data_IF_343275579362
#
_entry.id   IF_343275579362
#
_cell.length_a   1.000
_cell.length_b   1.000
_cell.length_c   1.000
_cell.angle_alpha   90.00
_cell.angle_beta   90.00
_cell.angle_gamma   90.00
#
_symmetry.space_group_name_H-M   'P 1'
#
loop_
_entity.id
_entity.type
_entity.pdbx_description
1 polymer ?
#
# COMPACT_ATOMS: atom_id res chain seq x y z
N UNK A 1 -3.94 15.09 -1.84
CA UNK A 1 -3.86 13.42 -1.78
C UNK A 1 -2.57 13.70 -2.56
N UNK A 2 -1.87 14.06 -3.67
CA UNK A 2 -0.50 13.81 -4.25
C UNK A 2 0.40 14.23 -3.62
N UNK A 3 0.80 14.91 -2.77
CA UNK A 3 2.03 15.11 -1.49
C UNK A 3 1.62 14.26 -0.64
N UNK A 4 0.65 14.07 0.30
CA UNK A 4 0.30 12.60 1.36
C UNK A 4 0.85 11.39 0.48
N UNK A 5 0.58 11.10 -0.58
CA UNK A 5 0.73 9.51 -1.67
C UNK A 5 2.69 9.87 -1.27
N UNK A 6 3.07 11.00 -2.16
CA UNK A 6 5.00 11.00 -2.05
C UNK A 6 5.66 10.78 -1.28
N UNK A 7 5.11 11.80 -0.10
CA UNK A 7 5.58 11.47 1.37
C UNK A 7 5.62 10.28 1.83
N UNK A 8 4.25 9.19 1.98
CA UNK A 8 4.61 8.08 1.86
C UNK A 8 5.53 6.98 0.87
N UNK A 9 5.39 7.44 -0.01
CA UNK A 9 6.37 6.18 -0.95
C UNK A 9 7.79 6.65 -0.53
N UNK A 10 8.15 7.87 -0.23
CA UNK A 10 9.67 8.49 -0.13
C UNK A 10 10.03 7.90 1.71
N UNK A 11 9.15 7.65 2.33
CA UNK A 11 9.11 6.64 3.82
C UNK A 11 9.42 5.47 3.71
N UNK A 12 8.89 4.91 2.67
CA UNK A 12 8.49 3.58 2.60
C UNK A 12 10.07 3.21 1.80
N UNK A 13 9.86 3.77 0.75
CA UNK A 13 11.84 4.02 0.58
C UNK A 13 12.97 4.26 1.19
N UNK A 14 12.96 4.84 2.07
CA UNK A 14 13.53 5.74 2.82
C UNK A 14 13.66 3.77 4.48
N UNK A 15 12.73 2.89 4.04
CA UNK A 15 12.39 2.26 5.29
C UNK A 15 12.25 2.56 6.73
N UNK A 16 11.56 4.07 7.13
CA UNK A 16 11.30 4.60 7.98
C UNK A 16 10.16 5.57 7.44
N UNK A 17 8.66 4.88 7.85
CA UNK A 17 7.77 5.29 8.45
C UNK A 17 7.56 6.50 9.40
N UNK A 18 7.20 7.56 9.43
CA UNK A 18 6.61 8.68 10.02
C UNK A 18 6.15 7.73 11.17
N UNK A 19 6.16 8.42 12.39
CA UNK A 19 5.47 7.99 13.96
C UNK A 19 3.95 8.33 13.72
N UNK A 20 3.31 7.08 13.36
CA UNK A 20 2.20 6.93 13.44
C UNK A 20 1.32 6.47 12.06
N UNK A 21 2.28 6.08 11.13
CA UNK A 21 1.96 5.87 9.96
C UNK A 21 2.40 4.47 9.94
N UNK A 22 1.56 3.48 9.67
CA UNK A 22 1.97 1.63 9.91
C UNK A 22 1.29 1.87 8.49
N UNK A 23 1.61 0.49 7.92
CA UNK A 23 1.17 -0.36 6.87
C UNK A 23 1.17 -1.91 7.47
N UNK A 24 -0.32 -2.52 6.98
CA UNK A 24 -1.17 -3.28 7.63
C UNK A 24 -0.70 -4.34 6.04
N UNK A 25 -0.35 -5.73 6.81
CA UNK A 25 -0.57 -6.62 5.48
C UNK A 25 -2.20 -7.44 5.33
N UNK A 26 -2.45 -7.10 4.50
CA UNK A 26 -4.05 -7.63 4.44
C UNK A 26 -4.24 -8.87 4.26
N UNK A 27 -5.37 -9.96 4.66
CA UNK A 27 -5.30 -11.08 4.81
C UNK A 27 -5.75 -11.60 3.91
N UNK A 28 -5.54 -10.83 2.50
CA UNK A 28 -5.71 -11.75 1.36
C UNK A 28 -4.73 -11.42 0.60
N UNK A 29 -3.96 -12.75 0.09
CA UNK A 29 -3.08 -12.71 -1.20
C UNK A 29 -2.17 -12.70 -0.24
N UNK A 30 -1.07 -12.98 -0.60
CA UNK A 30 0.19 -13.18 -0.68
C UNK A 30 1.49 -11.95 -0.40
N UNK A 31 1.50 -11.46 0.40
CA UNK A 31 2.52 -10.09 0.39
C UNK A 31 1.79 -8.77 0.11
N UNK A 32 0.63 -8.46 -0.13
CA UNK A 32 -0.46 -7.16 0.12
C UNK A 32 0.05 -6.08 1.42
N UNK A 33 -0.01 -5.10 1.12
CA UNK A 33 0.17 -4.41 2.56
C UNK A 33 -0.59 -3.14 1.92
N UNK A 34 -0.91 -2.53 3.06
CA UNK A 34 -1.95 -1.03 3.06
C UNK A 34 -1.65 -0.34 4.33
N UNK A 35 -1.17 1.08 3.06
CA UNK A 35 -0.59 2.04 3.97
C UNK A 35 -1.82 3.07 4.34
N UNK A 36 -2.43 4.24 5.09
CA UNK A 36 -3.25 5.09 5.54
C UNK A 36 -2.72 6.28 4.75
N UNK A 37 -3.43 7.04 3.57
CA UNK A 37 -3.04 8.28 3.74
C UNK A 37 -3.98 9.16 4.25
N UNK A 38 -4.83 8.73 4.33
CA UNK A 38 -6.06 9.99 5.07
C UNK A 38 -7.17 9.03 5.60
N UNK A 39 -8.20 9.74 6.12
CA UNK A 39 -9.44 8.82 6.60
C UNK A 39 -9.76 7.70 6.01
N UNK A 40 -10.47 8.64 4.73
CA UNK A 40 -10.86 7.73 3.64
C UNK A 40 -10.14 6.95 2.17
N UNK A 41 -8.61 7.10 2.39
CA UNK A 41 -7.85 6.60 1.25
C UNK A 41 -6.41 5.77 1.85
N UNK A 42 -6.46 5.12 0.94
CA UNK A 42 -5.50 4.25 0.86
C UNK A 42 -4.34 4.08 -0.21
N UNK A 43 -3.03 3.39 0.02
CA UNK A 43 -2.38 3.29 -0.87
C UNK A 43 -2.32 1.70 -0.91
N UNK A 44 -2.66 0.66 -1.17
CA UNK A 44 -2.08 -0.86 -1.14
C UNK A 44 -1.00 -0.85 -2.26
N UNK A 45 -0.14 -2.05 -1.66
CA UNK A 45 1.28 -2.06 -2.67
C UNK A 45 1.96 -3.54 -2.47
N UNK A 46 2.45 -4.03 -3.26
CA UNK A 46 2.82 -6.05 -2.91
C UNK A 46 4.26 -5.44 -2.42
N UNK A 47 4.78 -5.74 -1.48
CA UNK A 47 6.02 -5.83 -1.55
C UNK A 47 6.86 -7.22 -1.58
N UNK A 48 7.95 -7.50 -2.24
CA UNK A 48 9.03 -8.48 -2.28
C UNK A 48 9.74 -8.74 -1.47
N UNK A 49 10.01 -9.05 0.00
CA UNK A 49 11.01 -8.91 0.66
C UNK A 49 12.27 -9.79 0.43
N UNK A 50 12.32 -10.77 -0.74
CA UNK A 50 13.61 -11.17 -1.34
C UNK A 50 13.89 -9.86 -1.94
N UNK A 51 14.05 -9.34 -2.46
CA UNK A 51 13.94 -8.26 -3.74
C UNK A 51 14.00 -6.22 -2.98
N UNK A 52 13.35 -6.72 -1.68
CA UNK A 52 13.29 -5.51 -0.83
C UNK A 52 12.43 -4.42 -1.78
N UNK A 53 11.85 -4.37 -2.80
CA UNK A 53 11.07 -3.95 -3.89
C UNK A 53 9.91 -3.95 -3.79
N UNK A 54 9.09 -2.55 -4.01
CA UNK A 54 7.37 -2.95 -3.25
C UNK A 54 6.73 -2.59 -5.15
N UNK A 55 5.46 -2.82 -5.20
CA UNK A 55 4.66 -2.42 -6.55
C UNK A 55 3.09 -1.87 -6.31
N UNK A 56 3.08 -0.95 -6.54
CA UNK A 56 2.24 0.10 -6.39
C UNK A 56 0.93 -0.99 -6.94
N UNK A 57 -0.32 -1.50 -5.99
CA UNK A 57 -1.24 -1.97 -6.70
C UNK A 57 -2.69 -1.23 -6.88
N UNK A 58 -2.76 -0.05 -6.07
CA UNK A 58 -3.76 0.52 -6.17
C UNK A 58 -3.71 1.70 -4.83
N UNK A 59 -4.42 3.26 -5.41
CA UNK A 59 -4.65 3.91 -4.51
C UNK A 59 -5.91 4.87 -4.68
N UNK A 60 -6.81 5.06 -3.84
CA UNK A 60 -8.18 5.51 -3.42
C UNK A 60 -8.87 5.26 -2.58
N UNK A 61 -10.17 5.79 -2.54
CA UNK A 61 -11.00 5.01 -1.56
C UNK A 61 -10.49 3.78 -0.77
N UNK A 62 -10.84 3.78 0.25
CA UNK A 62 -10.60 2.44 1.53
C UNK A 62 -11.29 1.15 0.65
N UNK A 63 -12.20 1.24 0.34
CA UNK A 63 -13.24 0.35 0.17
C UNK A 63 -12.74 -0.24 -1.87
N UNK A 64 -12.72 0.82 -2.50
CA UNK A 64 -12.03 0.71 -3.83
C UNK A 64 -10.88 0.31 -3.93
N UNK A 65 -9.81 0.88 -3.17
CA UNK A 65 -8.15 0.45 -3.02
C UNK A 65 -8.29 -1.27 -3.16
N UNK A 66 -8.91 -1.47 -1.74
CA UNK A 66 -9.16 -2.91 -1.61
C UNK A 66 -9.79 -3.97 -2.17
N UNK A 67 -10.77 -3.24 -3.17
CA UNK A 67 -11.63 -3.99 -4.27
C UNK A 67 -10.21 -4.26 -5.62
N UNK A 68 -9.81 -3.57 -5.86
CA UNK A 68 -8.96 -3.31 -6.78
C UNK A 68 -7.83 -4.36 -6.73
N UNK A 69 -7.25 -4.24 -5.26
CA UNK A 69 -6.17 -4.99 -4.79
C UNK A 69 -6.39 -6.84 -4.47
N UNK A 70 -7.74 -6.72 -4.33
CA UNK A 70 -8.20 -8.36 -4.48
C UNK A 70 -8.49 -8.59 -6.07
N UNK A 71 -8.86 -8.10 -7.00
CA UNK A 71 -9.26 -8.15 -8.47
C UNK A 71 -7.51 -8.36 -9.29
N UNK A 72 -6.56 -7.25 -8.71
CA UNK A 72 -5.32 -8.22 -8.90
C UNK A 72 -4.56 -9.52 -9.22
N UNK A 73 -4.80 -9.88 -8.02
CA UNK A 73 -4.36 -11.32 -6.85
C UNK A 73 -5.41 -12.09 -8.10
N UNK A 74 -6.18 -11.52 -8.56
CA UNK A 74 -7.81 -12.70 -9.39
C UNK A 74 -6.57 -13.08 -10.44
N UNK A 75 -6.14 -12.30 -10.76
CA UNK A 75 -5.71 -12.23 -12.28
C UNK A 75 -4.69 -12.75 -12.76
N UNK A 76 -3.55 -13.21 -11.97
CA UNK A 76 -2.68 -14.19 -12.16
C UNK A 76 -2.57 -15.61 -11.53
#
# INVERSE_FOLDING_TARGET
MKRELAAVIDELLAGNLSAGRRYEKLETGDDLYSVRLSRGYRFVFRLDPERGSAWPIAVGPHDEAYRQAFRSIRRR
#
